data_IF_247163702250
#
_entry.id   IF_247163702250
#
_cell.length_a   1.000
_cell.length_b   1.000
_cell.length_c   1.000
_cell.angle_alpha   90.00
_cell.angle_beta   90.00
_cell.angle_gamma   90.00
#
_symmetry.space_group_name_H-M   'P 1'
#
loop_
_entity.id
_entity.type
_entity.pdbx_description
1 polymer ?
#
# COMPACT_ATOMS: atom_id res chain seq x y z
N UNK A 1 -3.44 20.95 -24.60
CA UNK A 1 -4.74 21.07 -23.89
C UNK A 1 -4.04 19.98 -22.60
N UNK A 2 -3.60 18.59 -23.36
CA UNK A 2 -3.15 17.94 -22.40
C UNK A 2 -1.98 17.99 -21.51
N UNK A 3 -0.62 19.19 -22.10
CA UNK A 3 0.22 19.31 -21.61
C UNK A 3 -0.02 20.11 -20.03
N UNK A 4 -0.87 21.48 -20.37
CA UNK A 4 -0.86 22.10 -19.64
C UNK A 4 -1.70 21.18 -18.23
N UNK A 5 -3.25 20.32 -18.58
CA UNK A 5 -3.92 19.20 -17.56
C UNK A 5 -2.00 18.45 -17.03
N UNK A 6 -1.35 18.21 -17.34
CA UNK A 6 -0.28 17.45 -17.22
C UNK A 6 0.69 17.79 -15.90
N UNK A 7 0.65 19.73 -16.49
CA UNK A 7 1.83 20.48 -15.51
C UNK A 7 0.70 20.86 -14.28
N UNK A 8 -0.38 20.89 -13.88
CA UNK A 8 -1.81 21.01 -13.30
C UNK A 8 -1.95 19.88 -12.34
N UNK A 9 -1.64 18.81 -12.77
CA UNK A 9 -1.56 17.56 -11.77
C UNK A 9 -0.68 17.19 -10.97
N UNK A 10 0.82 17.66 -11.63
CA UNK A 10 2.12 17.52 -11.17
C UNK A 10 1.89 19.02 -10.09
N UNK A 11 1.69 19.57 -10.07
CA UNK A 11 1.36 20.74 -9.34
C UNK A 11 0.30 20.57 -7.96
N UNK A 12 -0.63 19.67 -8.21
CA UNK A 12 -1.83 19.41 -7.42
C UNK A 12 -0.67 18.37 -6.55
N UNK A 13 0.04 17.81 -7.05
CA UNK A 13 0.72 16.34 -6.06
C UNK A 13 1.73 17.23 -5.14
N UNK A 14 2.55 18.01 -5.54
CA UNK A 14 3.43 19.00 -4.60
C UNK A 14 2.13 20.00 -3.66
N UNK A 15 1.23 20.26 -3.92
CA UNK A 15 0.47 20.82 -2.84
C UNK A 15 -0.23 19.94 -2.13
N UNK A 16 0.16 18.56 -1.95
CA UNK A 16 -0.52 17.22 -1.07
C UNK A 16 -1.81 16.72 -1.43
N UNK A 17 -2.02 17.16 -2.77
CA UNK A 17 -3.25 16.21 -3.25
C UNK A 17 -2.82 14.79 -3.10
N UNK A 18 -3.79 13.28 -2.51
CA UNK A 18 -3.49 12.08 -2.26
C UNK A 18 -2.61 11.81 -3.43
N UNK A 19 -2.04 11.30 -3.85
CA UNK A 19 -1.13 10.49 -4.95
C UNK A 19 -2.22 9.69 -5.70
N UNK A 20 -2.88 8.95 -5.41
CA UNK A 20 -3.93 7.90 -5.70
C UNK A 20 -4.93 8.86 -6.77
N UNK A 21 -5.62 10.17 -6.10
CA UNK A 21 -6.33 10.57 -7.29
C UNK A 21 -5.43 11.08 -8.16
N UNK A 22 -4.01 12.03 -8.04
CA UNK A 22 -3.44 12.32 -8.84
C UNK A 22 -3.08 11.50 -10.36
N UNK A 23 -2.84 10.31 -10.11
CA UNK A 23 -2.48 9.02 -10.73
C UNK A 23 -4.10 8.90 -11.42
N UNK A 24 -5.04 8.61 -10.81
CA UNK A 24 -6.26 8.20 -11.36
C UNK A 24 -7.01 9.27 -12.60
N UNK A 25 -6.53 10.75 -12.21
CA UNK A 25 -6.83 12.03 -13.06
C UNK A 25 -6.07 11.67 -14.28
N UNK A 26 -4.68 11.06 -14.09
CA UNK A 26 -3.66 10.92 -15.06
C UNK A 26 -4.00 10.07 -16.14
N UNK A 27 -4.98 8.89 -15.13
CA UNK A 27 -5.09 7.75 -16.30
C UNK A 27 -6.48 8.20 -16.97
N UNK A 28 -7.40 8.45 -16.46
CA UNK A 28 -8.20 9.59 -17.08
C UNK A 28 -8.22 10.60 -18.22
N UNK A 29 -7.14 11.25 -18.19
CA UNK A 29 -6.57 12.27 -18.69
C UNK A 29 -5.95 11.56 -20.36
N UNK A 30 -5.15 10.28 -19.66
CA UNK A 30 -4.48 9.80 -20.97
C UNK A 30 -5.27 8.76 -21.86
N UNK A 31 -6.96 8.32 -20.71
CA UNK A 31 -8.02 7.52 -21.60
C UNK A 31 -8.65 8.94 -22.78
N UNK A 32 -8.70 9.75 -22.58
CA UNK A 32 -9.47 10.85 -23.28
C UNK A 32 -8.46 11.36 -24.49
N UNK A 33 -6.98 11.58 -23.98
CA UNK A 33 -6.15 11.94 -24.89
C UNK A 33 -6.03 10.63 -26.28
N UNK A 34 -6.38 9.59 -25.62
CA UNK A 34 -6.43 8.47 -26.46
C UNK A 34 -7.65 7.56 -27.58
N UNK A 35 -8.50 8.39 -26.98
CA UNK A 35 -10.24 8.69 -27.53
C UNK A 35 -10.99 7.28 -27.19
N UNK A 36 -10.06 6.81 -25.99
CA UNK A 36 -10.84 5.30 -25.53
C UNK A 36 -11.89 5.93 -24.34
N UNK A 37 -12.85 5.36 -24.53
CA UNK A 37 -14.09 5.84 -23.57
C UNK A 37 -13.35 5.19 -22.07
N UNK A 38 -14.34 6.27 -21.31
CA UNK A 38 -14.03 6.59 -19.74
C UNK A 38 -14.64 5.17 -18.59
N UNK A 39 -15.82 4.31 -19.74
CA UNK A 39 -16.37 3.19 -19.20
C UNK A 39 -14.50 1.93 -18.81
N UNK A 40 -13.94 2.27 -19.30
CA UNK A 40 -12.72 0.76 -19.19
C UNK A 40 -12.28 1.42 -17.60
N UNK A 41 -12.34 2.43 -17.28
CA UNK A 41 -11.94 2.82 -15.56
C UNK A 41 -12.64 2.22 -14.91
N UNK A 42 -14.08 2.21 -14.89
CA UNK A 42 -15.10 1.71 -14.11
C UNK A 42 -14.66 0.00 -14.22
N UNK A 43 -14.58 -0.75 -15.32
CA UNK A 43 -14.56 -1.68 -15.59
C UNK A 43 -13.19 -2.62 -15.30
N UNK A 44 -12.05 -1.56 -14.64
CA UNK A 44 -10.48 -1.89 -14.58
C UNK A 44 -10.34 -2.17 -13.12
N UNK A 45 -11.66 -1.20 -12.29
CA UNK A 45 -11.62 -1.02 -11.12
C UNK A 45 -12.51 -2.65 -10.69
N UNK A 46 -13.69 -2.52 -10.96
CA UNK A 46 -14.42 -3.70 -10.52
C UNK A 46 -13.48 -5.59 -10.75
N UNK A 47 -12.66 -5.06 -11.93
CA UNK A 47 -11.71 -6.46 -12.22
C UNK A 47 -10.48 -6.52 -11.10
N UNK A 48 -10.40 -4.99 -10.02
CA UNK A 48 -9.46 -5.24 -8.62
C UNK A 48 -10.25 -5.44 -7.96
N UNK A 49 -11.42 -5.15 -7.96
CA UNK A 49 -12.55 -5.43 -6.92
C UNK A 49 -12.62 -7.11 -6.38
N UNK A 50 -12.60 -7.47 -7.57
CA UNK A 50 -12.83 -9.01 -7.19
C UNK A 50 -11.54 -9.62 -6.90
N UNK A 51 -10.50 -9.04 -7.20
CA UNK A 51 -8.81 -10.27 -6.77
C UNK A 51 -9.44 -10.15 -5.41
N UNK A 52 -8.46 -11.70 -4.86
CA UNK A 52 -8.33 -12.40 -3.63
C UNK A 52 -7.70 -11.31 -2.53
N UNK A 53 -6.81 -10.22 -3.58
CA UNK A 53 -5.89 -9.44 -2.84
C UNK A 53 -6.68 -8.15 -1.98
N UNK A 54 -7.45 -7.61 -2.17
CA UNK A 54 -8.45 -6.90 -1.44
C UNK A 54 -9.00 -7.32 -0.06
N UNK A 55 -9.36 -8.91 -0.16
CA UNK A 55 -9.95 -9.50 1.01
C UNK A 55 -8.71 -9.79 1.94
N UNK A 56 -7.69 -10.05 1.55
CA UNK A 56 -6.69 -9.39 2.39
C UNK A 56 -6.31 -8.84 3.20
N UNK A 57 -6.69 -7.57 2.42
CA UNK A 57 -6.20 -6.18 3.21
C UNK A 57 -7.15 -6.09 5.22
N UNK A 58 -8.65 -6.73 4.66
CA UNK A 58 -9.36 -6.71 6.28
C UNK A 58 -9.15 -7.64 7.22
N UNK A 59 -8.36 -8.85 6.20
CA UNK A 59 -8.24 -10.78 7.19
C UNK A 59 -6.38 -10.19 7.73
N UNK A 60 -5.49 -8.96 7.10
CA UNK A 60 -4.35 -8.82 7.94
C UNK A 60 -4.79 -8.02 9.05
N UNK A 61 -5.85 -7.15 9.15
CA UNK A 61 -6.42 -5.99 9.91
C UNK A 61 -7.02 -6.57 10.90
N UNK A 62 -7.74 -7.64 11.14
CA UNK A 62 -8.38 -8.87 11.80
C UNK A 62 -6.96 -9.89 12.36
N UNK A 63 -5.90 -10.39 11.59
CA UNK A 63 -4.89 -10.62 12.49
C UNK A 63 -4.19 -9.57 13.14
N UNK A 64 -4.20 -8.70 12.72
CA UNK A 64 -3.39 -7.54 13.89
C UNK A 64 -4.34 -7.59 14.95
N UNK A 65 -5.87 -6.89 15.00
CA UNK A 65 -6.65 -7.16 15.97
C UNK A 65 -6.33 -8.40 16.81
N UNK A 66 -6.44 -9.27 16.44
CA UNK A 66 -6.35 -11.18 16.93
C UNK A 66 -4.91 -10.63 17.67
N UNK A 67 -3.34 -10.48 17.35
CA UNK A 67 -2.45 -10.20 17.87
C UNK A 67 -2.38 -9.46 19.23
N UNK A 68 -3.53 -8.04 19.00
CA UNK A 68 -2.92 -7.01 20.12
C UNK A 68 -3.78 -7.41 21.58
N UNK A 69 -5.21 -8.53 20.77
CA UNK A 69 -5.93 -8.60 21.68
C UNK A 69 -5.23 -9.97 22.78
N UNK A 70 -4.85 -10.87 22.06
CA UNK A 70 -3.83 -12.05 22.61
C UNK A 70 -2.18 -11.81 23.25
N UNK A 71 -1.89 -10.42 22.99
CA UNK A 71 -0.80 -9.82 23.59
C UNK A 71 0.47 -10.96 23.18
N UNK A 72 -0.16 -11.33 21.45
CA UNK A 72 0.73 -12.22 20.74
C UNK A 72 2.38 -11.37 20.13
N UNK A 73 2.17 -10.48 19.79
CA UNK A 73 3.03 -9.68 19.33
C UNK A 73 4.53 -9.36 20.50
N UNK A 74 3.91 -8.93 22.00
CA UNK A 74 4.85 -8.49 23.26
C UNK A 74 5.36 -9.87 23.09
N UNK A 75 4.74 -11.34 23.11
CA UNK A 75 5.26 -12.37 23.95
C UNK A 75 6.09 -12.65 22.24
N UNK A 76 6.20 -12.47 21.12
CA UNK A 76 7.21 -12.93 19.92
C UNK A 76 8.58 -11.91 20.23
N UNK A 77 8.00 -10.40 20.59
CA UNK A 77 8.72 -9.33 20.81
C UNK A 77 9.85 -10.01 22.02
N UNK A 78 9.52 -10.56 23.20
CA UNK A 78 10.04 -11.37 24.17
C UNK A 78 10.97 -12.05 23.86
N UNK A 79 10.56 -13.23 22.94
CA UNK A 79 10.75 -14.44 22.30
C UNK A 79 12.26 -14.46 21.71
N UNK A 80 12.15 -13.09 20.82
CA UNK A 80 13.00 -12.36 19.59
C UNK A 80 14.30 -11.41 20.27
N UNK A 81 13.81 -11.06 21.68
CA UNK A 81 14.84 -10.47 22.47
C UNK A 81 15.46 -11.57 22.75
N UNK A 82 15.05 -12.82 23.89
CA UNK A 82 15.38 -14.11 24.34
C UNK A 82 16.69 -14.29 23.35
N UNK A 83 16.47 -14.66 22.46
CA UNK A 83 17.33 -15.32 21.05
C UNK A 83 18.27 -14.50 20.62
N UNK A 84 17.90 -13.09 20.47
CA UNK A 84 19.38 -11.60 19.94
C UNK A 84 19.30 -10.70 20.73
N UNK A 85 18.93 -11.04 21.74
CA UNK A 85 19.41 -9.73 22.81
C UNK A 85 20.51 -9.36 23.19
N UNK A 86 21.86 -10.37 22.78
CA UNK A 86 22.69 -10.40 23.29
C UNK A 86 23.59 -9.80 22.42
N UNK A 87 22.96 -9.45 20.92
CA UNK A 87 23.68 -8.66 19.88
C UNK A 87 23.49 -6.99 19.60
N UNK A 88 24.46 -6.18 19.52
CA UNK A 88 24.15 -5.12 19.47
C UNK A 88 23.07 -4.42 18.22
N UNK A 89 22.12 -3.93 18.14
CA UNK A 89 21.30 -4.00 17.06
C UNK A 89 19.95 -5.07 16.91
N UNK A 90 20.19 -6.13 17.54
CA UNK A 90 19.79 -7.70 16.90
C UNK A 90 17.86 -7.33 16.89
N UNK A 91 17.23 -6.95 17.25
CA UNK A 91 16.40 -6.34 16.78
C UNK A 91 15.82 -5.60 14.98
N UNK A 92 16.67 -4.34 15.18
CA UNK A 92 16.65 -4.45 13.99
C UNK A 92 17.46 -4.99 12.92
N UNK A 93 18.24 -5.86 13.13
CA UNK A 93 18.26 -7.22 12.13
C UNK A 93 17.52 -8.10 11.94
N UNK A 94 16.48 -8.35 13.21
CA UNK A 94 15.25 -9.21 13.06
C UNK A 94 14.44 -8.37 11.78
N UNK A 95 14.09 -7.27 12.58
CA UNK A 95 13.08 -6.66 11.42
C UNK A 95 13.49 -6.63 10.09
N UNK A 96 14.65 -6.44 9.75
CA UNK A 96 15.47 -6.10 8.10
C UNK A 96 15.15 -7.89 7.72
N UNK A 97 15.99 -8.75 8.29
CA UNK A 97 15.40 -9.99 7.74
C UNK A 97 13.91 -10.51 7.32
N UNK A 98 12.73 -10.02 7.91
CA UNK A 98 11.81 -10.32 8.31
C UNK A 98 11.00 -9.24 7.07
N UNK A 99 11.45 -8.07 7.08
CA UNK A 99 10.92 -7.48 5.76
C UNK A 99 11.54 -7.60 4.31
N UNK A 100 12.77 -8.24 4.52
CA UNK A 100 13.20 -8.71 3.12
C UNK A 100 12.60 -10.11 2.47
N UNK A 101 11.82 -11.14 3.64
CA UNK A 101 11.17 -12.10 3.27
C UNK A 101 9.41 -11.88 2.93
N UNK A 102 9.28 -10.85 3.69
CA UNK A 102 7.51 -10.60 3.29
C UNK A 102 7.35 -9.18 2.05
N UNK A 103 8.31 -8.51 1.92
CA UNK A 103 8.27 -8.18 0.63
C UNK A 103 8.14 -8.31 -0.42
#
# INVERSE_FOLDING_TARGET
MTWIAIALLIALAFIGVPLFAVVLAGAMLGFIASGVDLSVVALEVYRIADTPLLVSLPLFTFAGYLMTASNSAQRLMALTRALFGWMPAGLAIVGFVACAVFT
#
